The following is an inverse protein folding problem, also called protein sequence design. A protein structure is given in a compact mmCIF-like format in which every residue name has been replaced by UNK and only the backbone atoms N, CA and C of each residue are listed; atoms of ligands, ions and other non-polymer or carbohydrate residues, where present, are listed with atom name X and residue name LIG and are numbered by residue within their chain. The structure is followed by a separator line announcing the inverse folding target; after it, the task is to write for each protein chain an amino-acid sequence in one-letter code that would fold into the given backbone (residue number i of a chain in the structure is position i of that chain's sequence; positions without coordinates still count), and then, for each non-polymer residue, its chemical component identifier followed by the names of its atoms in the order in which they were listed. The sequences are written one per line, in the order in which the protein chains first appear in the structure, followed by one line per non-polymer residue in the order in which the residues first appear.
data_IF_484774197593
#
_entry.id   IF_484774197593
#
_cell.length_a   1.000
_cell.length_b   1.000
_cell.length_c   1.000
_cell.angle_alpha   90.00
_cell.angle_beta   90.00
_cell.angle_gamma   90.00
#
_symmetry.space_group_name_H-M   'P 1'
#
loop_
_entity.id
_entity.type
_entity.pdbx_description
1 polymer ?
#
# COMPACT_ATOMS: atom_id res chain seq x y z
N UNK A 1 -58.97 -31.49 -2.26
CA UNK A 1 -59.02 -30.15 -1.57
C UNK A 1 -58.66 -30.34 0.11
N UNK A 2 -58.54 -31.46 0.61
CA UNK A 2 -57.54 -31.44 1.83
C UNK A 2 -56.35 -31.69 2.08
N UNK A 3 -56.29 -32.07 0.64
CA UNK A 3 -54.60 -32.12 1.35
C UNK A 3 -53.70 -30.90 0.39
N UNK A 4 -54.55 -29.97 -0.29
CA UNK A 4 -54.01 -29.10 -0.66
C UNK A 4 -54.02 -27.78 0.21
N UNK A 5 -55.22 -27.99 1.38
CA UNK A 5 -54.96 -27.39 2.70
C UNK A 5 -54.03 -27.44 3.54
N UNK A 6 -53.75 -29.16 3.32
CA UNK A 6 -52.36 -29.44 4.18
C UNK A 6 -51.13 -28.81 3.97
N UNK A 7 -50.97 -28.81 2.45
CA UNK A 7 -50.06 -28.08 2.17
C UNK A 7 -49.75 -26.98 1.94
N UNK A 8 -50.86 -26.19 2.06
CA UNK A 8 -50.86 -24.52 2.55
C UNK A 8 -50.17 -24.15 3.71
N UNK A 9 -51.22 -24.97 4.56
CA UNK A 9 -50.80 -25.07 5.71
C UNK A 9 -49.16 -25.36 6.83
N UNK A 10 -48.72 -25.97 5.66
CA UNK A 10 -47.19 -26.81 5.68
C UNK A 10 -46.27 -25.25 5.87
N UNK A 11 -46.83 -24.70 4.49
CA UNK A 11 -46.14 -24.13 3.92
C UNK A 11 -46.11 -22.78 4.46
N UNK A 12 -47.58 -22.17 5.14
CA UNK A 12 -46.92 -21.09 6.08
C UNK A 12 -46.34 -21.36 7.20
N UNK A 13 -46.41 -22.27 7.84
CA UNK A 13 -45.29 -22.69 9.23
C UNK A 13 -43.80 -22.46 8.66
N UNK A 14 -43.47 -23.00 7.83
CA UNK A 14 -42.67 -23.09 7.14
C UNK A 14 -42.09 -21.71 6.94
N UNK A 15 -42.46 -21.06 6.05
CA UNK A 15 -42.13 -19.41 6.20
C UNK A 15 -42.51 -18.43 7.56
N UNK A 16 -43.08 -18.90 8.51
CA UNK A 16 -43.00 -18.82 9.65
C UNK A 16 -41.97 -18.52 10.18
N UNK A 17 -41.48 -19.88 10.37
CA UNK A 17 -40.20 -20.50 11.07
C UNK A 17 -39.26 -19.84 10.43
N UNK A 18 -39.01 -19.39 9.02
CA UNK A 18 -38.06 -19.20 8.60
C UNK A 18 -37.56 -17.73 8.95
N UNK A 19 -39.30 -16.25 9.10
CA UNK A 19 -38.85 -15.25 9.69
C UNK A 19 -38.61 -15.17 10.94
N UNK A 20 -39.02 -16.17 11.88
CA UNK A 20 -37.89 -16.37 13.09
C UNK A 20 -36.64 -16.55 13.33
N UNK A 21 -36.42 -17.58 12.44
CA UNK A 21 -34.62 -17.71 12.31
C UNK A 21 -34.44 -16.51 11.36
N UNK A 22 -34.59 -16.07 10.64
CA UNK A 22 -34.08 -14.61 10.29
C UNK A 22 -33.54 -13.07 10.93
N UNK A 23 -35.03 -13.37 11.91
CA UNK A 23 -34.95 -12.27 13.36
C UNK A 23 -33.43 -12.37 14.26
N UNK A 24 -33.89 -13.65 14.35
CA UNK A 24 -32.59 -14.71 15.84
C UNK A 24 -31.14 -14.29 14.98
N UNK A 25 -31.11 -14.58 13.64
CA UNK A 25 -29.85 -13.88 12.72
C UNK A 25 -29.17 -12.62 12.65
N UNK A 26 -30.64 -12.15 12.85
CA UNK A 26 -30.55 -10.50 12.78
C UNK A 26 -29.98 -10.00 14.39
N UNK A 27 -30.56 -10.11 15.03
CA UNK A 27 -30.51 -10.01 16.03
C UNK A 27 -28.82 -10.46 16.86
N UNK A 28 -28.60 -11.47 16.22
CA UNK A 28 -27.09 -12.18 16.74
C UNK A 28 -26.13 -10.89 15.94
N UNK A 29 -26.68 -10.86 14.75
CA UNK A 29 -25.71 -10.24 14.11
C UNK A 29 -25.13 -8.43 14.22
N UNK A 30 -26.33 -8.06 14.97
CA UNK A 30 -26.27 -6.49 15.50
C UNK A 30 -25.57 -6.73 16.84
N UNK A 31 -25.56 -7.44 17.96
CA UNK A 31 -24.97 -7.70 19.09
C UNK A 31 -23.78 -7.93 18.88
N UNK A 32 -23.25 -8.86 17.52
CA UNK A 32 -21.76 -8.42 17.20
C UNK A 32 -21.09 -7.54 16.78
N UNK A 33 -22.04 -6.61 16.10
CA UNK A 33 -21.78 -5.40 15.70
C UNK A 33 -21.26 -4.64 16.89
N UNK A 34 -22.35 -4.40 17.44
CA UNK A 34 -22.33 -3.87 18.85
C UNK A 34 -21.09 -4.53 19.75
N UNK A 35 -20.35 -5.70 19.82
CA UNK A 35 -19.61 -6.33 20.64
C UNK A 35 -18.18 -5.46 20.15
N UNK A 36 -18.35 -5.68 18.52
CA UNK A 36 -16.99 -5.24 17.98
C UNK A 36 -16.57 -3.61 18.11
N UNK A 37 -17.45 -3.04 18.15
CA UNK A 37 -17.89 -1.50 18.24
C UNK A 37 -17.16 -1.01 19.10
N UNK A 38 -17.67 -1.64 20.46
CA UNK A 38 -17.14 -1.29 21.97
C UNK A 38 -15.69 -1.64 22.04
N UNK A 39 -15.36 -2.90 21.31
CA UNK A 39 -14.08 -3.45 21.46
C UNK A 39 -12.84 -2.43 20.62
N UNK A 40 -13.55 -1.82 19.72
CA UNK A 40 -12.57 -0.55 18.97
C UNK A 40 -12.50 0.68 19.55
N UNK A 41 -13.96 0.96 20.22
CA UNK A 41 -13.74 2.41 21.34
C UNK A 41 -12.80 1.93 22.22
N UNK A 42 -12.77 1.11 22.86
CA UNK A 42 -11.68 0.95 24.31
C UNK A 42 -10.30 0.57 23.52
N UNK A 43 -10.28 0.20 22.16
CA UNK A 43 -8.58 -0.04 21.95
C UNK A 43 -8.20 1.98 21.03
N UNK A 44 -9.18 1.91 20.59
CA UNK A 44 -8.78 3.82 20.37
C UNK A 44 -8.87 4.75 21.83
N UNK A 45 -9.19 4.41 22.22
CA UNK A 45 -9.40 5.21 23.82
C UNK A 45 -7.82 5.14 24.60
N UNK A 46 -7.33 3.65 24.87
CA UNK A 46 -6.12 3.36 25.04
C UNK A 46 -4.92 3.93 24.47
N UNK A 47 -5.01 4.17 22.76
CA UNK A 47 -4.02 4.11 21.95
C UNK A 47 -3.99 5.99 22.38
N UNK A 48 -5.05 6.64 22.14
CA UNK A 48 -5.19 8.12 22.68
C UNK A 48 -4.39 8.27 24.09
N UNK A 49 -4.43 7.32 25.15
CA UNK A 49 -3.78 7.14 26.43
C UNK A 49 -2.23 7.23 26.31
N UNK A 50 -2.29 6.26 25.43
CA UNK A 50 -0.21 6.00 25.24
C UNK A 50 0.09 7.32 24.62
N UNK A 51 -0.86 8.16 23.42
CA UNK A 51 0.03 8.84 22.89
C UNK A 51 0.18 10.15 23.34
N UNK A 52 -0.60 10.37 24.09
CA UNK A 52 -0.59 11.00 25.47
C UNK A 52 0.56 11.09 26.46
N UNK A 53 1.36 10.13 26.81
CA UNK A 53 2.18 9.53 27.81
C UNK A 53 3.71 9.97 27.20
N UNK A 54 3.08 9.34 25.92
CA UNK A 54 4.53 9.62 24.71
C UNK A 54 5.00 11.43 24.54
N UNK A 55 3.79 11.89 24.30
CA UNK A 55 3.88 13.33 24.07
C UNK A 55 4.10 14.07 25.40
N UNK A 56 4.14 13.47 26.73
CA UNK A 56 4.17 14.21 27.68
C UNK A 56 6.00 13.85 27.77
N UNK A 57 6.64 12.73 27.22
CA UNK A 57 7.27 12.25 27.77
C UNK A 57 8.80 12.88 26.37
N UNK A 58 8.21 13.37 25.56
CA UNK A 58 9.05 13.84 24.89
C UNK A 58 9.25 15.66 25.39
N UNK A 59 8.03 15.90 25.62
CA UNK A 59 8.37 17.71 25.80
C UNK A 59 8.94 17.72 27.05
N UNK A 60 9.18 16.71 28.25
CA UNK A 60 9.57 16.41 29.29
C UNK A 60 11.45 16.40 28.88
N UNK A 61 11.88 15.83 27.76
CA UNK A 61 13.10 15.28 27.35
C UNK A 61 13.71 16.24 26.90
N UNK A 62 12.55 17.37 25.98
CA UNK A 62 13.09 18.65 25.72
C UNK A 62 13.19 19.52 26.58
N UNK A 63 12.62 19.62 27.65
CA UNK A 63 13.07 20.01 28.44
C UNK A 63 14.44 20.52 29.06
N UNK A 64 14.78 19.16 29.41
CA UNK A 64 15.79 18.87 29.85
C UNK A 64 17.49 19.61 29.02
N UNK A 65 17.19 18.86 27.89
CA UNK A 65 18.11 19.17 26.63
C UNK A 65 18.10 20.73 26.78
N UNK A 66 16.99 21.63 27.00
CA UNK A 66 16.93 22.96 27.17
C UNK A 66 18.11 23.60 28.52
N UNK A 67 17.62 22.64 29.74
CA UNK A 67 17.85 23.57 31.16
C UNK A 67 19.61 22.82 31.46
N UNK A 68 20.07 21.91 30.81
CA UNK A 68 21.87 21.74 30.36
C UNK A 68 22.64 23.20 29.97
N UNK A 69 23.48 23.19 31.01
CA UNK A 69 24.63 24.51 31.13
C UNK A 69 25.50 24.25 30.29
N UNK A 70 25.38 24.18 29.38
CA UNK A 70 26.61 24.21 27.87
C UNK A 70 28.02 24.30 28.75
N UNK A 71 28.61 23.44 28.86
CA UNK A 71 30.19 23.26 29.32
C UNK A 71 31.01 23.76 28.40
N UNK A 72 32.09 24.75 28.56
CA UNK A 72 33.02 25.21 27.80
C UNK A 72 33.61 24.85 27.34
N UNK A 73 33.58 23.61 26.48
CA UNK A 73 33.91 22.85 25.73
C UNK A 73 33.40 22.48 24.26
N UNK A 74 31.92 22.88 24.44
CA UNK A 74 30.97 22.21 23.73
C UNK A 74 30.63 23.17 22.90
N UNK A 75 30.84 24.44 22.75
CA UNK A 75 30.82 25.74 21.19
C UNK A 75 31.46 25.02 20.03
N UNK A 76 33.03 24.65 19.81
CA UNK A 76 33.55 24.02 18.95
C UNK A 76 32.91 22.71 17.86
N UNK A 77 32.46 21.89 18.90
CA UNK A 77 31.55 20.48 18.26
C UNK A 77 30.34 21.25 17.97
N UNK A 78 29.89 21.90 18.14
CA UNK A 78 28.21 22.49 17.98
C UNK A 78 28.51 23.29 16.61
N UNK A 79 29.66 23.76 16.20
CA UNK A 79 30.12 24.93 14.89
C UNK A 79 30.53 23.70 14.02
N UNK A 80 31.38 22.78 14.38
CA UNK A 80 32.06 21.82 13.15
C UNK A 80 30.35 21.03 13.15
N UNK A 81 29.27 20.40 13.57
CA UNK A 81 28.79 19.85 13.56
C UNK A 81 27.39 20.92 12.50
N UNK A 82 27.46 21.73 13.06
CA UNK A 82 26.23 23.27 12.26
C UNK A 82 26.86 23.54 10.27
N UNK A 83 28.28 23.62 11.18
CA UNK A 83 29.13 23.75 9.58
C UNK A 83 28.95 22.33 8.71
N UNK A 84 29.11 21.07 8.76
CA UNK A 84 28.43 20.08 8.47
C UNK A 84 27.29 20.14 7.84
N UNK A 85 26.20 20.12 8.90
CA UNK A 85 25.18 20.23 8.19
C UNK A 85 24.24 21.41 7.39
N UNK A 86 25.45 22.60 7.63
CA UNK A 86 25.07 23.83 6.17
C UNK A 86 25.75 22.74 4.96
N UNK A 87 26.99 22.55 4.88
CA UNK A 87 27.38 21.82 3.96
C UNK A 87 26.82 20.83 3.19
N UNK A 88 26.07 20.12 3.53
CA UNK A 88 25.32 18.72 3.54
C UNK A 88 24.32 19.43 3.18
N UNK A 89 23.26 20.49 3.71
CA UNK A 89 22.02 21.26 3.34
C UNK A 89 22.46 21.62 1.54
N UNK A 90 23.67 22.08 1.42
CA UNK A 90 24.07 23.25 0.37
C UNK A 90 24.16 21.54 -0.85
N UNK A 91 24.52 20.93 -0.30
CA UNK A 91 24.59 19.65 -1.43
C UNK A 91 23.57 19.13 -1.50
N UNK A 92 22.85 18.24 -0.82
CA UNK A 92 21.48 17.98 -1.70
C UNK A 92 20.66 19.15 -2.10
N UNK A 93 20.86 20.61 -1.43
CA UNK A 93 20.12 21.42 -2.49
C UNK A 93 20.33 21.96 -3.43
N UNK A 94 21.42 22.13 -3.73
CA UNK A 94 22.35 21.52 -5.37
C UNK A 94 21.88 20.18 -5.89
N UNK A 95 21.91 19.13 -5.81
CA UNK A 95 21.29 18.07 -6.17
C UNK A 95 19.43 18.11 -6.89
N UNK A 96 19.07 18.79 -5.40
CA UNK A 96 17.62 18.80 -6.05
C UNK A 96 17.39 19.40 -7.31
N UNK A 97 18.32 20.63 -7.20
CA UNK A 97 18.23 21.39 -8.39
C UNK A 97 18.45 20.83 -9.80
N UNK A 98 19.49 20.20 -9.49
CA UNK A 98 20.10 19.29 -10.61
C UNK A 98 18.98 18.18 -10.83
N UNK A 99 18.39 17.44 -9.60
CA UNK A 99 17.38 16.64 -10.61
C UNK A 99 16.09 17.48 -10.98
N UNK A 100 15.59 18.90 -10.31
CA UNK A 100 14.43 19.24 -10.95
C UNK A 100 14.73 19.74 -12.44
N UNK A 101 15.54 20.11 -12.65
CA UNK A 101 16.26 20.08 -14.01
C UNK A 101 15.93 19.01 -15.02
N UNK A 102 16.61 18.31 -14.89
CA UNK A 102 16.45 16.53 -15.09
C UNK A 102 15.17 16.02 -15.38
N UNK A 103 14.52 16.49 -14.40
CA UNK A 103 13.32 16.31 -14.77
C UNK A 103 11.76 17.33 -15.56
N UNK A 104 12.67 18.53 -15.42
CA UNK A 104 12.31 19.53 -17.09
C UNK A 104 12.34 19.40 -18.35
N UNK A 105 13.56 18.49 -18.63
CA UNK A 105 13.79 18.20 -19.56
C UNK A 105 13.51 17.06 -20.03
N UNK A 106 13.48 16.06 -19.45
CA UNK A 106 12.27 15.04 -19.57
C UNK A 106 10.68 15.33 -19.72
N UNK A 107 10.29 16.53 -19.54
CA UNK A 107 9.03 16.93 -19.86
C UNK A 107 8.74 17.78 -20.72
N UNK A 108 9.75 18.24 -21.23
CA UNK A 108 9.72 19.54 -22.10
C UNK A 108 10.17 18.24 -23.64
N UNK A 109 10.90 16.90 -23.27
CA UNK A 109 10.75 16.29 -24.39
C UNK A 109 10.09 15.33 -24.64
N UNK A 110 9.20 15.27 -23.47
CA UNK A 110 7.76 13.91 -23.85
C UNK A 110 6.56 14.92 -23.94
N UNK A 111 6.55 16.41 -23.91
CA UNK A 111 5.96 17.51 -24.80
C UNK A 111 6.21 17.40 -25.97
N UNK A 112 6.97 17.69 -26.60
CA UNK A 112 7.62 17.81 -28.48
C UNK A 112 7.19 16.15 -28.74
N UNK A 113 8.00 15.20 -28.28
CA UNK A 113 7.75 14.42 -28.54
C UNK A 113 6.81 13.40 -27.66
N UNK A 114 5.43 13.33 -28.55
CA UNK A 114 4.33 12.04 -28.33
C UNK A 114 5.06 10.49 -28.43
N UNK A 115 5.17 10.03 -27.15
CA UNK A 115 5.72 8.38 -26.86
C UNK A 115 4.83 8.15 -27.09
N UNK A 116 4.56 7.47 -27.75
CA UNK A 116 3.12 6.30 -28.32
C UNK A 116 3.12 5.12 -27.39
N UNK A 117 2.17 4.94 -26.10
CA UNK A 117 2.24 4.16 -25.43
C UNK A 117 2.42 2.57 -26.38
N UNK A 118 3.54 1.76 -25.75
CA UNK A 118 3.87 0.56 -26.41
C UNK A 118 2.84 -0.17 -26.17
N UNK A 119 2.35 -1.03 -27.00
CA UNK A 119 1.09 -1.86 -27.28
C UNK A 119 1.56 -2.97 -27.70
N UNK A 120 1.63 -3.46 -26.35
CA UNK A 120 2.00 -5.34 -26.51
C UNK A 120 0.83 -5.56 -26.74
N UNK A 121 0.25 -6.26 -28.43
CA UNK A 121 -0.08 -6.84 -28.97
C UNK A 121 0.18 -8.30 -28.93
N UNK A 122 -1.13 -8.99 -29.33
CA UNK A 122 -0.52 -11.03 -28.87
C UNK A 122 1.20 -11.06 -29.96
N UNK A 123 2.19 -11.44 -29.76
CA UNK A 123 3.54 -11.21 -30.04
C UNK A 123 3.15 -12.48 -31.44
N UNK A 124 2.74 -12.65 -32.47
CA UNK A 124 3.16 -13.22 -33.62
C UNK A 124 4.53 -13.27 -34.07
N UNK A 125 4.86 -14.53 -33.80
CA UNK A 125 6.95 -15.29 -34.01
C UNK A 125 6.42 -15.04 -35.58
N UNK A 126 8.28 -14.10 -35.72
CA UNK A 126 8.72 -14.57 -37.69
C UNK A 126 8.79 -15.75 -37.61
N UNK A 127 9.03 -16.14 -38.98
CA UNK A 127 9.23 -17.66 -39.45
C UNK A 127 10.86 -17.70 -39.35
N UNK A 128 11.70 -16.97 -38.81
CA UNK A 128 12.98 -17.21 -38.52
C UNK A 128 13.64 -16.92 -37.00
N UNK A 129 12.41 -16.38 -36.70
CA UNK A 129 12.17 -16.54 -35.08
C UNK A 129 12.60 -17.99 -34.65
N UNK A 130 11.01 -19.09 -35.12
CA UNK A 130 11.28 -20.45 -35.41
C UNK A 130 12.08 -21.05 -34.63
N UNK A 131 13.77 -20.99 -35.02
CA UNK A 131 14.50 -21.69 -35.84
C UNK A 131 15.82 -21.38 -34.70
N UNK A 132 15.42 -20.16 -33.42
CA UNK A 132 15.99 -19.72 -33.01
C UNK A 132 15.68 -20.39 -31.04
N UNK A 133 16.36 -21.11 -30.77
CA UNK A 133 16.34 -21.20 -29.64
C UNK A 133 16.20 -20.51 -28.17
N UNK A 134 14.87 -20.70 -27.39
CA UNK A 134 15.40 -19.67 -26.21
C UNK A 134 16.20 -19.44 -25.50
N UNK A 135 16.89 -18.75 -25.26
CA UNK A 135 18.08 -18.40 -24.52
C UNK A 135 18.02 -18.82 -22.50
N UNK A 136 16.55 -19.04 -22.07
CA UNK A 136 16.27 -19.55 -21.03
C UNK A 136 15.66 -20.65 -20.68
N UNK A 137 15.08 -21.24 -21.61
CA UNK A 137 14.76 -22.76 -21.31
C UNK A 137 15.36 -24.02 -22.43
N UNK A 138 16.08 -23.19 -23.42
CA UNK A 138 16.58 -23.84 -24.61
C UNK A 138 15.60 -24.35 -25.83
N UNK A 139 14.26 -24.24 -25.49
CA UNK A 139 13.24 -24.64 -26.42
C UNK A 139 13.43 -23.84 -27.74
N UNK A 140 13.48 -24.50 -28.78
CA UNK A 140 13.49 -24.09 -30.14
C UNK A 140 11.53 -24.14 -30.50
N UNK A 141 11.30 -22.58 -31.71
CA UNK A 141 10.25 -23.11 -32.22
C UNK A 141 8.68 -22.18 -31.25
N UNK A 142 9.43 -22.28 -30.23
CA UNK A 142 7.75 -22.19 -29.22
C UNK A 142 7.43 -20.56 -29.31
N UNK A 143 9.06 -19.98 -28.40
CA UNK A 143 9.08 -18.85 -28.08
C UNK A 143 10.89 -18.39 -28.26
N UNK A 144 10.68 -16.94 -28.66
CA UNK A 144 12.05 -16.29 -28.44
C UNK A 144 12.65 -15.14 -27.68
N UNK A 145 13.04 -15.57 -26.27
CA UNK A 145 13.22 -14.74 -25.60
C UNK A 145 13.24 -12.91 -25.05
N UNK A 146 12.20 -12.55 -25.30
CA UNK A 146 11.99 -11.22 -24.46
C UNK A 146 11.03 -11.05 -23.61
N UNK A 147 11.99 -11.69 -22.36
CA UNK A 147 11.65 -11.88 -21.13
C UNK A 147 10.72 -14.02 -21.38
N UNK A 148 11.57 -14.22 -20.97
CA UNK A 148 11.27 -15.69 -20.77
C UNK A 148 11.11 -15.94 -19.35
N UNK A 149 10.22 -14.69 -18.67
CA UNK A 149 9.43 -15.67 -17.44
C UNK A 149 8.07 -16.59 -18.47
N UNK A 150 8.50 -16.36 -19.48
CA UNK A 150 7.72 -17.54 -20.87
C UNK A 150 7.76 -18.94 -20.51
N UNK A 151 6.38 -19.54 -19.89
CA UNK A 151 5.32 -19.13 -20.57
C UNK A 151 4.80 -18.10 -19.58
N UNK A 152 5.15 -17.55 -18.06
CA UNK A 152 4.59 -16.25 -17.18
C UNK A 152 4.91 -14.68 -18.27
N UNK A 153 4.24 -14.56 -17.55
CA UNK A 153 3.56 -13.16 -18.15
C UNK A 153 4.09 -11.63 -16.47
N UNK A 154 3.44 -10.28 -16.13
CA UNK A 154 3.82 -9.16 -15.32
C UNK A 154 2.74 -9.30 -14.22
N UNK A 155 1.56 -9.86 -14.96
CA UNK A 155 0.40 -10.49 -13.48
C UNK A 155 1.05 -11.92 -13.25
N UNK A 156 2.20 -12.78 -13.43
CA UNK A 156 2.72 -13.66 -12.90
C UNK A 156 4.19 -13.28 -12.92
N UNK A 157 4.49 -11.65 -12.90
CA UNK A 157 5.89 -10.66 -12.49
C UNK A 157 5.79 -10.23 -11.54
#
# INVERSE_FOLDING_TARGET
MTELRHGLHDLEDAVRNKFEDMEDRVKRFEQECQIRMDQLIETVEENRRLLARIAEEITEGLKEVRASPTRKGSKRKYDEERDELCEKRRIYAQRLRDREEELREIDRFLSENVVRARRFGDRTMKTHESTLACVFCGLSGKHYSDACPKVRTVDER
#
